data_IF_069402095146
#
_entry.id   IF_069402095146
#
_cell.length_a   1.000
_cell.length_b   1.000
_cell.length_c   1.000
_cell.angle_alpha   90.00
_cell.angle_beta   90.00
_cell.angle_gamma   90.00
#
_symmetry.space_group_name_H-M   'P 1'
#
loop_
_entity.id
_entity.type
_entity.pdbx_description
1 polymer ?
#
# COMPACT_ATOMS: atom_id res chain seq x y z
N UNK A 1 20.02 -17.62 50.97
CA UNK A 1 19.76 -17.39 52.71
C UNK A 1 20.02 -18.49 53.28
N UNK A 2 20.90 -17.96 54.48
CA UNK A 2 21.78 -19.01 55.14
C UNK A 2 20.33 -19.49 56.61
N UNK A 3 19.89 -20.72 56.90
CA UNK A 3 19.53 -21.05 57.23
C UNK A 3 20.47 -21.88 58.35
N UNK A 4 19.60 -21.23 59.92
CA UNK A 4 20.32 -22.06 60.67
C UNK A 4 19.74 -23.25 61.09
N UNK A 5 20.58 -23.89 62.17
CA UNK A 5 19.49 -25.33 62.83
C UNK A 5 18.36 -24.80 63.75
N UNK A 6 17.42 -25.35 64.03
CA UNK A 6 16.19 -25.24 64.15
C UNK A 6 15.44 -23.83 63.77
N UNK A 7 15.60 -23.09 62.51
CA UNK A 7 14.75 -22.15 62.43
C UNK A 7 13.53 -22.15 61.29
N UNK A 8 12.31 -21.99 61.52
CA UNK A 8 11.71 -22.44 60.82
C UNK A 8 11.52 -20.77 59.91
N UNK A 9 11.36 -20.59 58.47
CA UNK A 9 11.78 -19.56 57.69
C UNK A 9 10.33 -19.87 56.61
N UNK A 10 9.50 -19.23 56.60
CA UNK A 10 8.32 -19.03 56.21
C UNK A 10 8.52 -17.77 54.64
N UNK A 11 8.25 -17.90 53.78
CA UNK A 11 8.59 -17.19 52.35
C UNK A 11 7.21 -17.44 51.72
N UNK A 12 6.42 -16.32 51.72
CA UNK A 12 5.31 -16.19 50.34
C UNK A 12 6.39 -15.48 49.44
N UNK A 13 5.96 -16.45 48.28
CA UNK A 13 6.40 -15.73 46.90
C UNK A 13 5.20 -15.77 46.24
N UNK A 14 5.46 -14.51 45.73
CA UNK A 14 4.24 -13.62 45.27
C UNK A 14 5.21 -13.93 43.13
N UNK A 15 4.09 -14.87 42.56
CA UNK A 15 4.19 -15.02 40.99
C UNK A 15 3.71 -13.55 40.13
N UNK A 16 4.13 -13.04 39.37
CA UNK A 16 3.31 -11.94 38.78
C UNK A 16 3.35 -13.05 37.55
N UNK A 17 2.67 -12.91 37.37
CA UNK A 17 2.19 -13.98 35.69
C UNK A 17 2.37 -13.02 34.82
N UNK A 18 3.57 -12.89 34.31
CA UNK A 18 4.25 -12.66 32.96
C UNK A 18 3.25 -13.24 31.59
N UNK A 19 2.69 -11.92 31.21
CA UNK A 19 2.00 -12.06 29.65
C UNK A 19 2.85 -11.76 28.62
N UNK A 20 3.25 -12.69 28.13
CA UNK A 20 4.45 -12.82 27.02
C UNK A 20 3.08 -13.52 25.85
N UNK A 21 2.35 -12.90 24.88
CA UNK A 21 1.50 -13.26 24.08
C UNK A 21 1.34 -12.48 22.82
N UNK A 22 1.94 -11.35 22.68
CA UNK A 22 1.36 -10.72 21.66
C UNK A 22 1.94 -11.26 20.29
N UNK A 23 2.87 -12.33 19.95
CA UNK A 23 3.05 -12.64 18.65
C UNK A 23 2.47 -13.90 18.20
N UNK A 24 2.02 -14.79 19.78
CA UNK A 24 0.92 -15.72 19.43
C UNK A 24 -0.71 -15.38 18.68
N UNK A 25 -1.01 -14.18 19.13
CA UNK A 25 -2.41 -13.28 18.92
C UNK A 25 -2.15 -12.78 17.54
N UNK A 26 -1.09 -12.55 17.28
CA UNK A 26 -1.14 -12.15 15.47
C UNK A 26 -1.39 -13.11 14.49
N UNK A 27 -0.90 -14.58 15.22
CA UNK A 27 -0.93 -15.72 14.09
C UNK A 27 -2.17 -16.23 14.37
N UNK A 28 -3.18 -16.04 15.43
CA UNK A 28 -3.94 -15.97 15.63
C UNK A 28 -4.99 -15.75 14.54
N UNK A 29 -5.16 -14.25 14.50
CA UNK A 29 -5.96 -13.19 14.07
C UNK A 29 -5.95 -14.06 12.93
N UNK A 30 -4.81 -13.54 12.12
CA UNK A 30 -4.65 -13.51 10.18
C UNK A 30 -5.30 -15.12 10.27
N UNK A 31 -4.95 -16.47 11.14
CA UNK A 31 -5.82 -17.84 10.67
C UNK A 31 -7.07 -18.04 11.40
N UNK A 32 -7.81 -16.94 12.06
CA UNK A 32 -9.18 -16.82 12.33
C UNK A 32 -9.87 -16.18 11.18
N UNK A 33 -9.14 -14.96 10.56
CA UNK A 33 -9.39 -13.92 9.69
C UNK A 33 -9.72 -15.19 8.00
N UNK A 34 -8.39 -15.61 8.20
CA UNK A 34 -8.69 -16.70 7.05
C UNK A 34 -9.80 -17.84 7.19
N UNK A 35 -10.26 -17.77 8.30
CA UNK A 35 -11.56 -19.43 8.46
C UNK A 35 -12.52 -18.40 8.98
N UNK A 36 -12.78 -17.11 8.78
CA UNK A 36 -14.18 -16.71 8.37
C UNK A 36 -14.52 -16.00 7.46
N UNK A 37 -13.16 -15.76 6.95
CA UNK A 37 -13.30 -15.10 5.34
C UNK A 37 -13.72 -16.17 4.35
N UNK A 38 -15.29 -16.03 4.35
CA UNK A 38 -15.99 -16.51 3.67
C UNK A 38 -15.81 -15.79 1.86
N UNK A 39 -15.06 -15.15 1.38
CA UNK A 39 -14.86 -14.46 0.17
C UNK A 39 -13.96 -15.71 -0.81
N UNK A 40 -14.21 -16.31 -1.69
CA UNK A 40 -13.52 -17.04 -2.36
C UNK A 40 -13.14 -16.15 -3.32
N UNK A 41 -11.74 -16.59 -3.41
CA UNK A 41 -10.94 -15.75 -4.53
C UNK A 41 -10.50 -14.43 -4.43
N UNK A 42 -9.90 -14.41 -2.97
CA UNK A 42 -9.28 -13.10 -2.66
C UNK A 42 -8.04 -13.04 -2.22
N UNK A 43 -7.12 -13.03 -2.85
CA UNK A 43 -5.77 -12.77 -2.70
C UNK A 43 -5.05 -11.33 -2.02
N UNK A 44 -5.02 -11.77 -0.81
CA UNK A 44 -4.23 -10.53 0.34
C UNK A 44 -2.77 -10.64 0.02
N UNK A 45 -2.37 -9.53 -0.40
CA UNK A 45 -0.98 -9.03 -1.25
C UNK A 45 -0.70 -7.92 0.21
N UNK A 46 0.63 -8.66 1.32
CA UNK A 46 1.04 -7.80 1.96
C UNK A 46 2.39 -7.25 0.88
N UNK A 47 3.25 -6.04 2.04
CA UNK A 47 4.35 -5.49 1.22
C UNK A 47 5.64 -6.53 1.42
N UNK A 48 5.85 -6.95 2.93
CA UNK A 48 6.45 -8.28 2.98
C UNK A 48 6.61 -9.67 1.84
N UNK A 49 5.32 -9.82 0.91
CA UNK A 49 5.08 -10.41 0.17
C UNK A 49 5.79 -9.94 -1.00
N UNK A 50 5.60 -8.67 -1.32
CA UNK A 50 6.17 -8.20 -2.74
C UNK A 50 7.44 -7.92 -2.91
N UNK A 51 8.32 -7.50 -1.27
CA UNK A 51 9.93 -7.90 -1.51
C UNK A 51 10.51 -8.96 -1.69
N UNK A 52 9.91 -10.14 -1.27
CA UNK A 52 10.48 -11.69 -1.64
C UNK A 52 10.53 -11.85 -3.17
N UNK A 53 10.43 -10.94 -3.96
CA UNK A 53 10.16 -11.01 -5.37
C UNK A 53 11.28 -10.45 -5.39
N UNK A 54 12.06 -10.73 -6.30
CA UNK A 54 13.40 -10.57 -7.44
C UNK A 54 12.17 -8.95 -8.13
N UNK A 55 12.87 -7.73 -7.89
CA UNK A 55 12.47 -6.56 -8.27
C UNK A 55 13.71 -6.09 -9.72
N UNK A 56 13.06 -5.79 -10.84
CA UNK A 56 13.55 -4.85 -11.66
C UNK A 56 14.20 -3.58 -11.23
N UNK A 57 15.03 -3.11 -11.73
CA UNK A 57 15.92 -2.16 -10.94
C UNK A 57 16.43 -1.70 -9.38
N UNK A 58 16.09 -3.37 -8.39
CA UNK A 58 16.12 -3.18 -7.03
C UNK A 58 14.53 -2.81 -6.42
N UNK A 59 13.69 -2.14 -7.07
CA UNK A 59 12.72 -1.46 -6.32
C UNK A 59 11.82 -2.73 -6.43
N UNK A 60 11.12 -3.20 -4.95
CA UNK A 60 9.79 -4.02 -4.94
C UNK A 60 8.32 -3.25 -5.90
N UNK A 61 8.31 -4.25 -6.47
CA UNK A 61 6.55 -2.99 -7.30
C UNK A 61 5.60 -4.20 -7.26
N UNK A 62 4.34 -3.50 -6.91
CA UNK A 62 3.32 -4.39 -7.01
C UNK A 62 2.94 -4.85 -8.19
N UNK A 63 3.30 -4.49 -9.02
CA UNK A 63 2.97 -5.07 -10.85
C UNK A 63 3.69 -6.14 -10.77
N UNK A 64 5.01 -6.42 -10.57
CA UNK A 64 5.73 -7.30 -10.42
C UNK A 64 5.32 -8.55 -9.44
N UNK A 65 4.13 -8.50 -8.97
CA UNK A 65 3.97 -9.32 -8.03
C UNK A 65 3.08 -9.99 -8.43
N UNK A 66 1.93 -8.99 -9.23
CA UNK A 66 0.89 -9.67 -9.52
C UNK A 66 0.95 -10.48 -10.63
N UNK A 67 2.15 -10.71 -11.38
CA UNK A 67 2.46 -11.68 -13.00
C UNK A 67 2.81 -12.97 -12.13
N UNK A 68 2.91 -13.55 -10.64
CA UNK A 68 2.94 -14.74 -9.88
C UNK A 68 1.57 -14.88 -9.83
N UNK A 69 0.56 -13.94 -9.66
CA UNK A 69 -0.77 -14.87 -9.41
C UNK A 69 -1.29 -15.47 -9.75
N UNK A 70 -2.16 -16.75 -9.85
CA UNK A 70 -2.62 -17.34 -10.43
C UNK A 70 -4.13 -16.84 -11.24
N UNK A 71 -3.92 -17.14 -12.66
CA UNK A 71 -4.93 -16.31 -13.39
C UNK A 71 -4.47 -15.24 -14.31
N UNK A 72 -3.50 -14.30 -12.98
CA UNK A 72 -3.20 -13.29 -13.75
C UNK A 72 -2.43 -13.27 -14.68
N UNK A 73 -2.41 -12.50 -16.06
CA UNK A 73 -1.84 -12.20 -17.17
C UNK A 73 -1.55 -10.74 -17.26
N UNK A 74 0.07 -10.37 -17.01
CA UNK A 74 0.06 -9.11 -17.70
C UNK A 74 1.24 -8.58 -19.04
N UNK A 75 0.82 -8.35 -19.47
CA UNK A 75 1.48 -7.81 -20.49
C UNK A 75 2.67 -6.33 -20.25
N UNK A 76 3.35 -6.81 -20.50
CA UNK A 76 4.35 -5.51 -19.55
C UNK A 76 5.02 -4.54 -20.85
N UNK A 77 4.99 -5.00 -21.96
CA UNK A 77 6.21 -4.89 -23.03
C UNK A 77 5.05 -3.82 -23.93
N UNK A 78 4.02 -2.83 -23.79
CA UNK A 78 3.26 -2.04 -24.21
C UNK A 78 2.19 -1.57 -23.20
N UNK A 79 2.27 -0.91 -22.25
CA UNK A 79 1.59 -0.21 -21.59
C UNK A 79 0.96 -0.96 -20.49
N UNK A 80 1.21 -1.73 -19.84
CA UNK A 80 1.23 -2.75 -18.41
C UNK A 80 0.00 -2.76 -18.48
N UNK A 81 -0.93 -3.67 -19.17
CA UNK A 81 -2.00 -3.82 -19.01
C UNK A 81 -2.45 -5.61 -18.45
N UNK A 82 -3.28 -5.88 -17.29
CA UNK A 82 -3.92 -6.62 -16.64
C UNK A 82 -4.85 -7.12 -16.88
N UNK A 83 -4.68 -8.99 -17.25
CA UNK A 83 -5.53 -9.57 -17.78
C UNK A 83 -5.59 -10.31 -16.67
N UNK A 84 -7.15 -10.74 -15.99
CA UNK A 84 -7.64 -11.35 -15.18
C UNK A 84 -8.42 -12.17 -15.26
N UNK A 85 -8.35 -13.84 -15.22
CA UNK A 85 -8.83 -14.93 -15.76
C UNK A 85 -9.84 -14.69 -17.01
N UNK A 86 -9.22 -14.15 -18.21
CA UNK A 86 -9.97 -13.77 -19.37
C UNK A 86 -10.57 -12.64 -19.13
N UNK A 87 -10.84 -11.84 -18.01
CA UNK A 87 -11.14 -10.54 -18.63
C UNK A 87 -10.43 -9.67 -18.85
N UNK A 88 -11.05 -8.30 -19.85
CA UNK A 88 -10.14 -7.30 -20.34
C UNK A 88 -9.57 -6.15 -19.41
N UNK A 89 -8.24 -5.68 -19.32
CA UNK A 89 -8.12 -4.96 -18.60
C UNK A 89 -9.42 -3.78 -18.11
N UNK A 90 -9.92 -3.14 -19.42
CA UNK A 90 -10.66 -1.78 -18.74
C UNK A 90 -11.86 -2.77 -17.96
N UNK A 91 -12.07 -4.04 -17.55
CA UNK A 91 -13.15 -4.69 -17.33
C UNK A 91 -12.58 -5.14 -15.33
N UNK A 92 -11.30 -4.88 -14.87
CA UNK A 92 -11.00 -4.50 -13.72
C UNK A 92 -10.72 -3.16 -13.09
N UNK A 93 -11.45 -3.23 -11.72
CA UNK A 93 -11.37 -2.30 -11.25
C UNK A 93 -10.40 -1.93 -9.87
N UNK A 94 -9.59 -0.65 -9.85
CA UNK A 94 -8.41 -0.71 -9.42
C UNK A 94 -8.76 0.60 -7.93
N UNK A 95 -8.93 0.14 -6.85
CA UNK A 95 -9.21 1.34 -5.71
C UNK A 95 -7.55 1.73 -4.77
N UNK A 96 -7.16 2.71 -4.82
CA UNK A 96 -6.30 3.08 -3.77
C UNK A 96 -7.18 4.22 -2.28
N UNK A 97 -7.32 3.61 -1.13
CA UNK A 97 -7.82 4.32 0.11
C UNK A 97 -9.09 4.29 -0.92
N UNK A 98 -10.19 3.83 -1.65
CA UNK A 98 -11.51 4.12 -2.14
C UNK A 98 -11.55 5.18 -3.79
N UNK A 99 -10.37 5.37 -3.74
CA UNK A 99 -9.82 6.67 -4.86
C UNK A 99 -10.14 5.53 -6.18
N UNK A 100 -10.75 5.56 -7.50
CA UNK A 100 -10.76 4.94 -8.97
C UNK A 100 -9.29 5.37 -9.31
N UNK A 101 -8.32 4.50 -9.74
CA UNK A 101 -6.70 4.54 -10.14
C UNK A 101 -7.40 3.62 -12.03
N UNK A 102 -7.50 4.71 -12.42
CA UNK A 102 -7.74 4.71 -13.63
C UNK A 102 -6.77 3.65 -14.97
N UNK A 103 -5.40 4.41 -14.60
CA UNK A 103 -4.31 3.97 -15.32
C UNK A 103 -3.33 3.41 -13.68
N UNK A 104 -3.09 2.01 -12.82
CA UNK A 104 -2.74 1.37 -12.36
C UNK A 104 -1.03 1.13 -12.46
N UNK A 105 -0.48 1.07 -14.00
CA UNK A 105 0.47 0.83 -14.37
C UNK A 105 1.14 2.18 -15.52
N UNK A 106 2.56 2.42 -15.16
CA UNK A 106 2.95 3.15 -16.32
C UNK A 106 3.13 2.53 -17.55
N UNK A 107 3.21 3.85 -18.42
CA UNK A 107 3.39 3.44 -19.86
C UNK A 107 4.57 2.17 -20.02
N UNK A 108 5.93 2.14 -19.49
CA UNK A 108 6.82 1.28 -19.49
C UNK A 108 6.50 -0.07 -19.29
N UNK A 109 5.18 -0.20 -18.63
CA UNK A 109 4.98 -1.53 -18.04
C UNK A 109 5.58 -2.41 -16.81
N UNK A 110 6.54 -1.52 -16.36
CA UNK A 110 7.46 -2.45 -15.70
C UNK A 110 6.96 -1.97 -14.02
N UNK A 111 6.66 -0.80 -14.25
CA UNK A 111 6.35 -0.11 -12.79
C UNK A 111 4.59 -0.03 -12.10
N UNK A 112 3.74 -0.16 -10.98
CA UNK A 112 2.88 0.67 -10.97
C UNK A 112 3.05 2.08 -10.30
N UNK A 113 2.29 2.36 -10.22
CA UNK A 113 2.17 3.80 -10.24
C UNK A 113 1.85 3.78 -8.30
N UNK A 114 1.68 3.07 -7.80
CA UNK A 114 1.57 2.82 -5.77
C UNK A 114 3.15 2.48 -5.70
N UNK A 115 3.50 2.82 -4.81
CA UNK A 115 4.56 2.94 -3.69
C UNK A 115 4.88 2.13 -2.80
N UNK A 116 5.31 0.63 -3.00
CA UNK A 116 5.25 -0.60 -1.94
C UNK A 116 5.43 -0.06 -0.04
N UNK A 117 6.55 1.05 -0.45
CA UNK A 117 6.55 1.54 1.65
C UNK A 117 5.33 1.77 2.02
N UNK A 118 4.33 2.93 1.09
CA UNK A 118 3.27 3.23 1.87
C UNK A 118 1.71 2.24 1.87
N UNK A 119 2.23 0.99 1.09
CA UNK A 119 0.95 0.18 1.25
C UNK A 119 1.06 -0.73 3.07
N UNK A 120 -0.60 -0.99 3.37
CA UNK A 120 -0.71 -1.56 4.17
C UNK A 120 -1.11 -3.34 3.66
N UNK A 121 -2.02 -3.01 2.75
CA UNK A 121 -2.12 -4.30 2.04
C UNK A 121 -2.65 -3.85 0.46
N UNK A 122 -2.85 -4.87 -0.42
CA UNK A 122 -3.51 -4.91 -1.27
C UNK A 122 -4.74 -6.00 -1.59
N UNK A 123 -5.91 -6.38 -1.59
CA UNK A 123 -6.68 -7.53 -1.53
C UNK A 123 -7.01 -7.34 -3.12
N UNK A 124 -6.78 -8.36 -3.88
CA UNK A 124 -7.43 -9.11 -5.58
C UNK A 124 -7.88 -9.81 -5.29
N UNK A 125 -9.36 -9.55 -6.06
CA UNK A 125 -10.10 -10.29 -6.19
C UNK A 125 -10.28 -10.65 -7.49
N UNK A 126 -9.79 -12.06 -7.56
CA UNK A 126 -10.28 -12.33 -8.99
C UNK A 126 -11.14 -13.03 -9.52
N UNK A 127 -12.23 -12.74 -8.78
CA UNK A 127 -13.68 -13.08 -8.95
C UNK A 127 -14.37 -13.26 -8.12
N UNK A 128 -15.55 -13.06 -7.89
CA UNK A 128 -16.81 -12.98 -6.36
C UNK A 128 -17.15 -12.06 -5.87
N UNK A 129 -16.34 -10.74 -5.93
CA UNK A 129 -16.96 -9.60 -5.30
C UNK A 129 -18.13 -8.99 -4.78
N UNK A 130 -17.96 -8.46 -3.92
CA UNK A 130 -19.35 -7.73 -3.77
C UNK A 130 -19.76 -6.54 -4.23
N UNK A 131 -21.13 -6.12 -3.56
CA UNK A 131 -21.68 -5.83 -4.56
C UNK A 131 -21.49 -3.95 -4.43
N UNK A 132 -20.43 -4.06 -3.19
CA UNK A 132 -20.07 -1.90 -2.60
C UNK A 132 -18.52 -2.08 -4.22
N UNK A 133 -18.39 -3.25 -4.95
CA UNK A 133 -17.55 -2.72 -5.93
C UNK A 133 -18.40 -2.87 -6.96
N UNK A 134 -19.02 -2.54 -7.27
CA UNK A 134 -20.22 -2.21 -8.55
C UNK A 134 -19.68 -1.32 -9.65
N UNK A 135 -19.75 -1.84 -10.89
CA UNK A 135 -19.29 -0.59 -11.98
C UNK A 135 -18.14 -1.88 -13.06
N UNK A 136 -17.39 -2.57 -12.34
CA UNK A 136 -16.48 -3.44 -13.13
C UNK A 136 -16.87 -4.89 -12.74
N UNK A 137 -16.45 -6.02 -14.23
CA UNK A 137 -17.08 -7.31 -14.01
C UNK A 137 -16.19 -8.67 -13.69
N UNK A 138 -14.67 -7.68 -14.30
CA UNK A 138 -13.57 -8.78 -14.14
C UNK A 138 -12.89 -9.65 -12.97
N UNK A 139 -12.30 -8.03 -12.40
CA UNK A 139 -11.72 -7.90 -11.10
C UNK A 139 -11.93 -6.92 -10.57
N UNK A 140 -11.48 -7.07 -9.08
CA UNK A 140 -11.00 -5.84 -7.83
C UNK A 140 -9.81 -5.98 -7.59
N UNK A 141 -9.15 -4.69 -7.57
CA UNK A 141 -7.11 -4.43 -6.53
C UNK A 141 -8.26 -3.45 -5.85
N UNK A 142 -8.30 -3.69 -4.30
CA UNK A 142 -8.79 -2.88 -3.33
C UNK A 142 -7.46 -2.39 -2.38
N UNK A 143 -6.08 -1.52 -2.63
CA UNK A 143 -5.42 -0.82 -2.12
C UNK A 143 -5.67 -0.07 -0.86
N UNK A 144 -4.64 -0.68 0.21
CA UNK A 144 -5.23 -0.06 1.72
C UNK A 144 -3.75 0.62 1.83
N UNK A 145 -3.42 2.30 1.79
CA UNK A 145 -2.54 2.42 2.55
C UNK A 145 -1.80 2.19 4.31
N UNK A 146 -0.96 2.54 4.73
CA UNK A 146 -0.82 2.49 5.80
C UNK A 146 -0.82 4.18 6.58
N UNK A 147 -1.26 4.17 7.88
CA UNK A 147 -1.35 5.56 8.64
C UNK A 147 0.71 5.71 8.22
N UNK A 148 0.99 6.94 8.90
CA UNK A 148 2.52 7.38 8.79
C UNK A 148 2.71 6.83 10.64
N UNK A 149 3.70 7.22 10.87
CA UNK A 149 4.45 7.02 12.33
C UNK A 149 4.22 8.07 13.60
N UNK A 150 3.25 7.25 14.15
CA UNK A 150 2.53 8.35 15.47
C UNK A 150 3.42 9.01 16.23
N UNK A 151 4.62 8.41 16.53
CA UNK A 151 5.60 8.77 17.81
C UNK A 151 7.13 9.15 17.22
N UNK A 152 7.33 9.32 16.05
CA UNK A 152 9.15 9.74 15.14
C UNK A 152 8.90 10.31 14.05
N UNK A 153 9.74 11.32 13.51
CA UNK A 153 9.90 11.37 11.62
C UNK A 153 10.62 10.45 11.37
N UNK A 154 10.36 9.61 10.48
CA UNK A 154 11.08 8.46 9.46
C UNK A 154 11.05 8.74 8.09
N UNK A 155 11.72 8.44 7.24
CA UNK A 155 11.97 8.44 6.38
C UNK A 155 12.84 7.43 5.19
N UNK A 156 12.32 6.92 4.14
CA UNK A 156 13.00 6.27 2.96
C UNK A 156 13.56 6.96 1.69
N UNK A 157 14.79 6.98 1.73
CA UNK A 157 14.81 7.22 0.18
C UNK A 157 15.56 6.04 -0.81
N UNK A 158 15.23 6.02 -1.49
CA UNK A 158 15.74 4.80 -2.86
C UNK A 158 15.80 5.66 -4.23
N UNK A 159 16.76 5.29 -4.75
CA UNK A 159 17.23 5.49 -6.06
C UNK A 159 18.00 4.45 -6.86
N UNK A 160 17.74 4.29 -8.38
CA UNK A 160 18.50 2.93 -8.93
C UNK A 160 18.57 3.53 -10.16
N UNK A 161 18.85 2.58 -11.35
CA UNK A 161 18.83 2.70 -12.42
C UNK A 161 17.75 3.33 -13.36
N UNK A 162 16.52 2.96 -12.98
CA UNK A 162 15.04 3.42 -13.41
C UNK A 162 14.66 5.17 -12.38
N UNK A 163 14.62 5.27 -11.68
CA UNK A 163 14.38 6.36 -10.64
C UNK A 163 14.69 6.58 -9.24
N UNK A 164 13.60 7.53 -8.74
CA UNK A 164 14.18 7.73 -7.36
C UNK A 164 12.91 7.54 -7.03
N UNK A 165 13.42 7.11 -5.14
CA UNK A 165 12.00 7.36 -4.99
C UNK A 165 12.03 7.97 -3.55
N UNK A 166 11.49 8.75 -3.05
CA UNK A 166 11.02 9.23 -1.23
C UNK A 166 10.17 8.95 -0.69
N UNK A 167 10.03 8.15 0.86
CA UNK A 167 9.06 8.48 1.45
C UNK A 167 9.59 9.37 2.63
N UNK A 168 8.36 10.05 3.40
CA UNK A 168 8.16 11.04 4.77
C UNK A 168 7.31 10.31 5.61
N UNK A 169 7.38 10.19 7.08
CA UNK A 169 5.92 9.90 7.35
C UNK A 169 6.44 10.92 8.83
N UNK A 170 5.43 11.16 9.83
CA UNK A 170 5.55 11.58 11.15
C UNK A 170 4.27 11.68 12.18
N UNK A 171 4.53 12.09 13.06
CA UNK A 171 3.33 12.28 14.02
C UNK A 171 3.43 14.26 13.48
N UNK A 172 1.82 14.47 13.48
CA UNK A 172 1.44 15.89 13.36
C UNK A 172 1.23 16.41 14.77
N UNK A 173 0.64 15.23 15.85
CA UNK A 173 0.32 15.39 16.65
C UNK A 173 0.88 13.60 17.59
N UNK A 174 1.68 14.32 18.58
CA UNK A 174 2.76 12.77 19.28
C UNK A 174 1.16 11.93 19.96
N UNK A 175 1.64 10.19 19.75
CA UNK A 175 0.37 10.49 21.10
C UNK A 175 0.90 10.14 22.70
N UNK A 176 0.00 10.57 23.42
CA UNK A 176 0.60 10.67 24.80
C UNK A 176 -0.04 9.40 25.11
N UNK A 177 0.80 8.24 26.11
CA UNK A 177 0.59 7.18 26.67
C UNK A 177 -0.28 6.09 26.37
N UNK A 178 -0.15 5.39 24.65
CA UNK A 178 -1.00 4.64 24.38
C UNK A 178 -2.67 4.78 24.35
N UNK A 179 -3.19 5.79 24.60
CA UNK A 179 -4.86 6.06 25.00
C UNK A 179 -5.20 7.16 24.95
N UNK A 180 -3.97 8.06 24.08
CA UNK A 180 -4.38 9.44 23.60
C UNK A 180 -4.74 9.79 22.26
N UNK A 181 -5.50 10.89 21.97
CA UNK A 181 -5.62 11.37 20.51
C UNK A 181 -4.10 11.33 19.82
N UNK A 182 -3.87 11.33 18.65
CA UNK A 182 -2.78 11.38 17.81
C UNK A 182 -3.23 11.86 16.22
N UNK A 183 -2.18 12.26 15.65
CA UNK A 183 -2.50 12.77 13.94
C UNK A 183 -0.90 12.32 13.70
N UNK A 184 -0.72 11.97 12.50
CA UNK A 184 0.08 11.41 11.49
C UNK A 184 0.15 11.94 10.14
N UNK A 185 1.40 11.50 9.12
CA UNK A 185 1.17 11.78 7.87
C UNK A 185 2.48 10.76 7.44
N UNK A 186 1.98 10.72 6.34
CA UNK A 186 2.83 10.27 5.11
C UNK A 186 2.78 10.55 4.17
N UNK A 187 3.73 10.87 3.49
CA UNK A 187 4.12 11.10 2.47
C UNK A 187 5.24 10.34 0.88
N UNK A 188 4.68 10.26 -0.42
CA UNK A 188 5.54 9.30 -1.27
C UNK A 188 5.19 10.02 -2.11
N UNK A 189 6.78 9.83 -3.15
CA UNK A 189 7.00 10.71 -4.06
C UNK A 189 8.13 9.42 -4.80
N UNK A 190 7.66 9.55 -6.13
CA UNK A 190 8.61 8.44 -6.98
C UNK A 190 8.37 9.52 -8.29
N UNK A 191 9.99 9.12 -9.01
CA UNK A 191 10.12 10.26 -10.01
C UNK A 191 11.05 9.15 -10.96
N UNK A 192 10.70 8.67 -12.02
CA UNK A 192 11.71 8.09 -13.10
C UNK A 192 12.38 9.11 -13.72
N UNK A 193 13.86 8.94 -13.89
CA UNK A 193 14.85 9.49 -15.30
C UNK A 193 15.33 8.45 -15.98
N UNK A 194 14.54 7.54 -16.32
CA UNK A 194 14.82 6.92 -16.91
C UNK A 194 15.50 7.13 -19.04
N UNK A 195 14.73 8.19 -18.83
CA UNK A 195 15.02 9.25 -20.44
C UNK A 195 17.14 8.88 -20.29
N UNK A 196 16.97 9.93 -19.57
CA UNK A 196 19.05 10.39 -18.74
C UNK A 196 19.75 8.86 -18.79
N UNK A 197 19.19 8.21 -17.58
CA UNK A 197 19.85 7.48 -17.13
C UNK A 197 19.88 5.98 -18.14
N UNK A 198 19.09 5.77 -18.63
CA UNK A 198 19.26 4.69 -20.22
C UNK A 198 20.41 4.78 -20.72
N UNK A 199 20.84 6.22 -21.17
CA UNK A 199 21.79 6.68 -22.14
C UNK A 199 22.93 6.10 -21.89
N UNK A 200 22.99 6.13 -19.96
CA UNK A 200 24.45 5.91 -19.53
C UNK A 200 24.55 4.54 -19.14
N UNK A 201 23.60 3.47 -18.94
CA UNK A 201 23.78 2.50 -18.18
C UNK A 201 23.46 1.24 -19.36
N UNK A 202 22.89 1.85 -20.48
CA UNK A 202 22.52 0.73 -21.12
C UNK A 202 22.85 1.02 -22.94
N UNK A 203 23.81 -0.01 -23.22
CA UNK A 203 24.95 0.39 -24.39
C UNK A 203 23.84 0.20 -25.58
N UNK A 204 22.80 -0.57 -25.41
CA UNK A 204 22.22 -0.85 -26.46
C UNK A 204 20.78 0.09 -27.04
N UNK A 205 20.89 0.93 -25.76
CA UNK A 205 19.76 2.35 -25.68
C UNK A 205 20.30 3.01 -27.28
N UNK A 206 19.51 3.84 -27.95
CA UNK A 206 20.15 5.10 -29.09
C UNK A 206 19.92 6.49 -28.35
N UNK A 207 21.15 7.16 -28.86
CA UNK A 207 21.37 8.42 -28.22
C UNK A 207 20.10 9.67 -27.95
N UNK A 208 18.87 8.85 -27.80
CA UNK A 208 17.60 9.32 -27.32
C UNK A 208 17.32 8.89 -26.06
N UNK A 209 17.58 8.27 -25.54
CA UNK A 209 17.72 7.58 -24.03
C UNK A 209 16.25 6.85 -24.75
N UNK A 210 15.86 5.95 -23.56
CA UNK A 210 14.33 5.52 -23.37
C UNK A 210 13.66 6.60 -23.19
N UNK A 211 12.35 6.82 -24.12
CA UNK A 211 11.41 7.73 -23.63
C UNK A 211 10.33 7.91 -22.65
N UNK A 212 10.79 6.95 -21.45
CA UNK A 212 9.61 6.44 -20.77
C UNK A 212 9.90 7.67 -19.16
N UNK A 213 8.86 8.55 -19.00
CA UNK A 213 9.14 9.36 -17.74
C UNK A 213 7.58 9.57 -16.95
N UNK A 214 7.87 9.06 -15.29
CA UNK A 214 7.02 9.63 -14.55
C UNK A 214 7.22 9.90 -13.38
N UNK A 215 5.97 10.76 -13.05
CA UNK A 215 6.25 11.14 -11.44
C UNK A 215 4.76 10.67 -10.19
N UNK A 216 4.93 9.98 -9.66
CA UNK A 216 3.94 9.85 -8.81
C UNK A 216 3.90 10.38 -7.27
N UNK A 217 3.20 10.84 -6.68
CA UNK A 217 2.46 11.77 -5.59
C UNK A 217 1.74 11.15 -4.98
N UNK A 218 1.96 10.99 -3.68
CA UNK A 218 0.37 10.73 -2.95
C UNK A 218 0.77 10.88 -1.43
N UNK A 219 -0.30 11.21 -0.26
CA UNK A 219 0.06 12.00 0.60
C UNK A 219 -1.09 11.40 1.32
N UNK A 220 -1.30 10.97 2.67
CA UNK A 220 -2.57 11.24 3.78
C UNK A 220 -1.86 11.73 5.32
N UNK A 221 -2.67 12.10 5.25
CA UNK A 221 -2.80 12.13 6.93
C UNK A 221 -3.78 11.66 7.36
N UNK A 222 -3.51 11.08 8.93
CA UNK A 222 -4.65 10.19 10.01
C UNK A 222 -4.59 10.79 11.02
N UNK A 223 -5.75 11.04 11.51
CA UNK A 223 -6.37 11.30 12.70
C UNK A 223 -7.38 10.28 13.55
N UNK A 224 -7.11 9.90 14.80
CA UNK A 224 -7.15 9.16 15.37
C UNK A 224 -7.44 9.84 16.88
N UNK A 225 -8.52 9.80 17.44
CA UNK A 225 -9.76 10.42 18.57
C UNK A 225 -9.37 9.27 19.68
N UNK A 226 -9.14 9.87 20.86
CA UNK A 226 -8.98 8.99 22.10
C UNK A 226 -9.99 7.46 22.12
N UNK A 227 -11.31 7.86 21.64
CA UNK A 227 -12.37 7.20 21.98
C UNK A 227 -12.61 6.02 20.71
N UNK A 228 -11.12 6.31 19.59
CA UNK A 228 -10.97 4.87 18.56
C UNK A 228 -11.31 5.75 17.24
N UNK A 229 -12.19 6.54 17.43
CA UNK A 229 -12.67 7.80 16.57
C UNK A 229 -11.74 7.24 14.99
N UNK A 230 -11.55 7.53 13.98
CA UNK A 230 -10.32 8.00 13.10
C UNK A 230 -11.14 8.29 12.13
N UNK A 231 -10.86 9.49 11.45
CA UNK A 231 -10.36 10.08 9.76
C UNK A 231 -9.24 9.90 9.29
N UNK A 232 -8.79 9.81 8.24
CA UNK A 232 -8.56 10.05 7.09
C UNK A 232 -8.46 10.72 6.09
N UNK A 233 -7.51 11.69 5.34
CA UNK A 233 -7.62 12.78 4.40
C UNK A 233 -6.53 12.26 3.31
N UNK A 234 -6.67 11.96 2.30
CA UNK A 234 -5.50 11.70 1.48
C UNK A 234 -5.84 11.89 -0.24
N UNK A 235 -4.99 11.59 -0.54
CA UNK A 235 -4.73 11.90 -2.23
C UNK A 235 -3.56 11.88 -3.05
N UNK A 236 -3.57 12.20 -4.46
CA UNK A 236 -2.83 11.47 -5.46
C UNK A 236 -2.46 12.35 -6.26
N UNK A 237 -1.44 11.91 -7.39
CA UNK A 237 -1.43 12.27 -8.75
C UNK A 237 -0.17 11.22 -9.25
N UNK A 238 -0.52 10.96 -10.21
CA UNK A 238 0.01 10.31 -11.31
C UNK A 238 0.33 11.29 -12.76
N UNK A 239 1.68 11.48 -13.26
CA UNK A 239 2.12 11.90 -14.42
C UNK A 239 2.98 10.72 -15.28
N UNK A 240 2.59 10.99 -16.37
CA UNK A 240 3.12 9.57 -17.08
C UNK A 240 3.70 10.28 -18.66
N UNK A 241 4.63 10.17 -19.23
CA UNK A 241 5.09 10.74 -20.52
C UNK A 241 5.83 9.73 -21.29
N UNK A 242 5.47 9.66 -22.01
CA UNK A 242 6.19 8.62 -23.46
C UNK A 242 6.89 9.90 -24.93
N UNK A 243 7.64 10.46 -24.96
CA UNK A 243 7.90 11.12 -25.44
C UNK A 243 8.77 10.32 -26.53
N UNK A 244 9.05 10.96 -28.11
CA UNK A 244 9.67 10.72 -29.28
C UNK A 244 10.10 9.88 -29.64
N UNK A 245 9.28 8.50 -29.26
CA UNK A 245 9.32 7.35 -29.80
C UNK A 245 9.02 6.93 -31.32
N UNK A 246 10.31 6.78 -32.18
CA UNK A 246 10.46 6.47 -33.32
C UNK A 246 8.61 6.36 -33.94
N UNK A 247 8.58 7.67 -34.69
CA UNK A 247 7.52 8.45 -35.52
C UNK A 247 5.96 7.93 -34.57
N UNK A 248 6.05 7.31 -33.55
CA UNK A 248 4.71 7.16 -32.91
C UNK A 248 4.71 8.98 -31.94
N UNK A 249 3.01 9.54 -31.79
CA UNK A 249 2.89 10.76 -31.38
C UNK A 249 2.99 10.96 -30.01
N UNK A 250 3.65 12.04 -29.42
CA UNK A 250 3.70 12.08 -28.06
C UNK A 250 2.56 11.28 -26.81
N UNK A 251 2.79 10.56 -25.94
CA UNK A 251 1.79 10.48 -25.47
C UNK A 251 1.62 10.94 -23.84
N UNK A 252 0.97 11.38 -23.12
CA UNK A 252 1.04 11.64 -22.10
C UNK A 252 -0.42 11.75 -21.53
N UNK A 253 -0.18 11.51 -20.26
CA UNK A 253 -1.75 11.13 -19.07
C UNK A 253 -1.25 11.76 -17.68
N UNK A 254 -2.28 12.12 -17.07
CA UNK A 254 -2.05 12.33 -15.44
C UNK A 254 -3.30 12.10 -14.81
N UNK A 255 -3.63 11.53 -14.15
CA UNK A 255 -4.29 11.15 -13.07
C UNK A 255 -4.26 11.75 -11.40
N UNK A 256 -5.29 11.93 -10.81
CA UNK A 256 -5.51 12.96 -9.74
C UNK A 256 -6.60 12.65 -9.25
N UNK A 257 -6.23 12.27 -7.34
CA UNK A 257 -7.76 11.93 -6.60
C UNK A 257 -7.39 12.44 -5.19
N UNK A 258 -8.67 12.69 -4.52
CA UNK A 258 -8.79 12.74 -3.16
C UNK A 258 -9.98 12.21 -2.71
N UNK A 259 -9.56 11.95 -1.26
CA UNK A 259 -10.94 11.34 -0.30
C UNK A 259 -10.65 11.47 1.04
N UNK A 260 -11.74 10.93 1.86
CA UNK A 260 -11.56 11.00 2.95
C UNK A 260 -12.59 9.89 3.51
N UNK A 261 -11.81 8.91 4.43
CA UNK A 261 -12.34 7.86 4.79
C UNK A 261 -12.47 8.25 6.58
N UNK A 262 -13.40 7.47 7.16
CA UNK A 262 -13.46 7.41 8.68
C UNK A 262 -14.31 6.42 9.12
N UNK A 263 -14.12 6.63 10.46
CA UNK A 263 -15.13 5.37 11.51
C UNK A 263 -14.68 6.36 12.52
N UNK A 264 -16.44 6.34 13.17
CA UNK A 264 -16.55 7.35 14.09
C UNK A 264 -17.44 6.23 15.36
N UNK A 265 -17.01 6.58 16.29
CA UNK A 265 -17.17 5.96 17.72
C UNK A 265 -17.58 6.47 18.40
N UNK A 266 -19.77 7.13 18.52
CA UNK A 266 -19.97 7.77 19.41
C UNK A 266 -19.63 7.18 20.72
N UNK A 267 -19.71 8.26 21.82
CA UNK A 267 -19.22 7.92 23.42
C UNK A 267 -20.90 7.56 23.54
N UNK A 268 -20.66 6.28 24.42
CA UNK A 268 -22.28 6.14 24.74
C UNK A 268 -23.49 5.11 24.05
N UNK A 269 -22.61 4.86 22.85
CA UNK A 269 -23.41 4.56 21.88
C UNK A 269 -22.84 2.85 21.24
N UNK A 270 -23.39 1.79 21.22
CA UNK A 270 -22.98 0.63 20.61
C UNK A 270 -22.96 1.05 19.11
N UNK A 271 -23.12 2.17 18.63
CA UNK A 271 -23.20 2.31 16.85
C UNK A 271 -21.93 2.75 16.82
N UNK A 272 -21.26 2.10 15.44
CA UNK A 272 -20.17 2.55 14.82
C UNK A 272 -20.45 3.14 13.34
N UNK A 273 -19.94 4.02 12.76
CA UNK A 273 -20.38 4.55 11.78
C UNK A 273 -19.30 4.82 10.88
N UNK A 274 -19.00 4.36 9.79
CA UNK A 274 -18.43 4.18 8.84
C UNK A 274 -18.42 4.70 7.33
N UNK A 275 -17.91 5.74 6.67
CA UNK A 275 -18.04 6.23 5.47
C UNK A 275 -16.87 6.44 4.85
N UNK A 276 -17.05 6.50 3.52
CA UNK A 276 -15.90 7.00 2.25
C UNK A 276 -16.56 7.83 1.18
N UNK A 277 -15.77 8.94 1.37
CA UNK A 277 -15.96 10.16 0.31
C UNK A 277 -14.92 9.92 -0.62
N UNK A 278 -14.79 9.86 -1.97
CA UNK A 278 -13.39 9.93 -3.09
C UNK A 278 -13.97 10.16 -4.01
N UNK A 279 -13.02 11.18 -4.71
CA UNK A 279 -12.91 11.64 -6.06
C UNK A 279 -11.80 11.33 -6.60
N UNK A 280 -12.23 10.83 -8.33
CA UNK A 280 -10.35 10.64 -8.86
C UNK A 280 -10.44 11.21 -10.28
N UNK A 281 -10.35 11.94 -10.86
CA UNK A 281 -9.83 11.84 -12.23
C UNK A 281 -8.65 11.56 -12.99
N UNK A 282 -8.92 10.89 -14.48
CA UNK A 282 -8.02 10.82 -15.52
C UNK A 282 -7.95 11.26 -16.60
#
# INVERSE_FOLDING_TARGET
>A
VTVKADEIITRQLFLKKGSYTLEQFQISAEKEEARTETRTSVVKVTPKQIKQIPSVGGQPDLAQYLQVLPGVVFTGDQGGQLYIRGGSPVQNKVLLDGMVVYNPFHSIGLFSVFDTDILRNADVYTGGFGAEYGGRISSVMDITTRDGNKNRISGKVGASTFGAHLMVEGPIRKQKDNEGSSSSFIFSAKNSYLEQSSEIFYDYVEEDGLPFNFTDLYGKMSLLGANGSKVNLYGFRFDDAVNNYRSLSDFNWTSYGGGTNFVIIPGGSPVLMEGRIAYSQY
#
